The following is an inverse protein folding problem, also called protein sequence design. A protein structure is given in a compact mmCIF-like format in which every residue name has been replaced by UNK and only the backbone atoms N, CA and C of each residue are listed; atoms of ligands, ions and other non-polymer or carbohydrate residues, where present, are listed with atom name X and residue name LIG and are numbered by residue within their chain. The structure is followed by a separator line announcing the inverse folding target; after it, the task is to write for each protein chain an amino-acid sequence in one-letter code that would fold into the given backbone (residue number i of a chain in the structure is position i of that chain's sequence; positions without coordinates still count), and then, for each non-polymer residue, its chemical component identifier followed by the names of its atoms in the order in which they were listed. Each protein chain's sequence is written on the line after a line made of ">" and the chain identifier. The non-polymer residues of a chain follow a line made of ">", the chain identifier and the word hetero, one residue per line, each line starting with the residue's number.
data_IF_393503984562
#
_entry.id   IF_393503984562
#
_cell.length_a   1.000
_cell.length_b   1.000
_cell.length_c   1.000
_cell.angle_alpha   90.00
_cell.angle_beta   90.00
_cell.angle_gamma   90.00
#
_symmetry.space_group_name_H-M   'P 1'
#
loop_
_entity.id
_entity.type
_entity.pdbx_description
1 polymer ?
#
# COMPACT_ATOMS: atom_id res chain seq x y z
N UNK A 1 -4.85 -20.62 23.13
CA UNK A 1 -3.25 -19.90 22.81
C UNK A 1 -3.14 -18.52 23.64
N UNK A 2 -2.24 -18.02 24.63
CA UNK A 2 -1.97 -16.80 25.01
C UNK A 2 -1.72 -16.02 23.95
N UNK A 3 -2.07 -14.80 23.69
CA UNK A 3 -1.96 -13.71 22.80
C UNK A 3 -0.21 -12.87 23.11
N UNK A 4 0.57 -12.59 22.18
CA UNK A 4 2.07 -12.15 22.50
C UNK A 4 2.05 -10.99 21.62
N UNK A 5 3.23 -10.02 21.79
CA UNK A 5 3.80 -8.89 20.86
C UNK A 5 4.10 -9.89 19.79
N UNK A 6 4.85 -11.20 19.82
CA UNK A 6 5.35 -12.26 18.79
C UNK A 6 4.46 -12.49 17.90
N UNK A 7 3.82 -13.24 18.66
CA UNK A 7 2.54 -13.73 17.51
C UNK A 7 1.72 -12.52 17.03
N UNK A 8 1.41 -11.29 17.84
CA UNK A 8 1.02 -10.29 16.64
C UNK A 8 1.74 -9.76 15.31
N UNK A 9 3.01 -9.82 16.03
CA UNK A 9 3.69 -9.13 14.68
C UNK A 9 4.07 -10.52 13.30
N UNK A 10 3.76 -12.11 13.75
CA UNK A 10 3.65 -13.08 12.84
C UNK A 10 2.54 -13.11 12.30
N UNK A 11 1.23 -12.57 12.72
CA UNK A 11 0.20 -12.72 11.69
C UNK A 11 0.03 -11.25 10.75
N UNK A 12 0.70 -10.26 11.51
CA UNK A 12 0.75 -8.85 10.41
C UNK A 12 1.74 -9.42 9.46
N UNK A 13 2.46 -9.76 9.78
CA UNK A 13 3.92 -10.63 8.47
C UNK A 13 3.06 -11.24 7.47
N UNK A 14 2.60 -11.93 7.91
CA UNK A 14 1.41 -12.90 7.00
C UNK A 14 0.67 -11.98 5.87
N UNK A 15 -0.24 -11.09 6.69
CA UNK A 15 -0.65 -10.64 6.19
C UNK A 15 0.06 -9.34 4.82
N UNK A 16 0.55 -8.78 5.13
CA UNK A 16 1.51 -8.11 4.33
C UNK A 16 2.00 -8.51 3.02
N UNK A 17 2.73 -9.98 3.46
CA UNK A 17 3.23 -10.88 2.37
C UNK A 17 2.07 -11.69 1.28
N UNK A 18 1.02 -12.06 1.88
CA UNK A 18 -0.73 -12.38 0.88
C UNK A 18 -0.45 -11.12 0.37
N UNK A 19 -0.51 -9.89 0.65
CA UNK A 19 -0.79 -8.29 0.04
C UNK A 19 -0.42 -8.44 -1.12
N UNK A 20 1.48 -8.60 -0.68
CA UNK A 20 2.38 -8.47 -1.66
C UNK A 20 2.55 -9.20 -3.00
N UNK A 21 2.05 -11.00 -2.35
CA UNK A 21 2.14 -11.80 -3.46
C UNK A 21 0.73 -11.46 -4.14
N UNK A 22 -0.71 -10.70 -4.14
CA UNK A 22 -1.46 -10.53 -4.94
C UNK A 22 -1.00 -9.30 -5.61
N UNK A 23 -0.13 -8.66 -5.11
CA UNK A 23 0.13 -7.01 -5.67
C UNK A 23 1.05 -7.49 -7.14
N UNK A 24 2.00 -8.52 -6.65
CA UNK A 24 2.78 -9.44 -7.46
C UNK A 24 1.87 -9.76 -8.97
N UNK A 25 1.29 -10.73 -8.86
CA UNK A 25 0.32 -11.68 -9.44
C UNK A 25 -0.42 -10.22 -10.30
N UNK A 26 -0.98 -9.23 -9.75
CA UNK A 26 -1.44 -8.39 -10.44
C UNK A 26 -0.32 -7.23 -12.20
N UNK A 27 0.60 -7.07 -11.02
CA UNK A 27 1.94 -6.67 -12.09
C UNK A 27 2.67 -7.50 -12.69
N UNK A 28 2.67 -8.67 -12.80
CA UNK A 28 3.03 -9.57 -13.84
C UNK A 28 1.98 -9.67 -14.32
N UNK A 29 0.61 -10.29 -14.34
CA UNK A 29 -0.70 -10.36 -15.39
C UNK A 29 -0.99 -9.08 -16.13
N UNK A 30 -0.69 -7.55 -15.89
CA UNK A 30 -0.74 -7.03 -16.94
C UNK A 30 0.19 -6.63 -17.49
N UNK A 31 1.63 -7.14 -17.03
CA UNK A 31 2.41 -7.04 -18.54
C UNK A 31 2.15 -7.79 -19.30
N UNK A 32 1.81 -9.23 -19.02
CA UNK A 32 1.64 -10.31 -19.63
C UNK A 32 0.22 -10.01 -20.75
N UNK A 33 -0.60 -9.29 -20.12
CA UNK A 33 -1.87 -8.83 -21.07
C UNK A 33 -1.40 -7.87 -22.01
N UNK A 34 -0.44 -7.02 -21.94
CA UNK A 34 0.00 -6.09 -22.49
C UNK A 34 1.19 -6.70 -23.82
N UNK A 35 1.84 -7.63 -23.18
CA UNK A 35 3.17 -7.80 -24.27
C UNK A 35 2.87 -8.15 -25.72
N UNK A 36 1.47 -9.16 -25.96
CA UNK A 36 1.05 -9.48 -26.87
C UNK A 36 1.21 -8.18 -28.07
N UNK A 37 0.67 -7.35 -27.38
CA UNK A 37 0.08 -5.88 -28.58
C UNK A 37 1.53 -4.97 -28.79
N UNK A 38 2.35 -5.24 -27.83
CA UNK A 38 3.24 -3.97 -28.07
C UNK A 38 4.89 -4.91 -28.51
N UNK A 39 4.82 -5.96 -27.99
CA UNK A 39 6.40 -7.03 -27.61
C UNK A 39 7.06 -6.84 -26.51
N UNK A 40 7.83 -7.41 -25.84
CA UNK A 40 8.65 -7.65 -24.72
C UNK A 40 9.20 -6.49 -24.50
N UNK A 41 10.00 -5.61 -25.51
CA UNK A 41 10.32 -4.37 -25.48
C UNK A 41 9.94 -3.17 -24.93
N UNK A 42 8.53 -2.64 -25.79
CA UNK A 42 7.91 -1.89 -25.95
C UNK A 42 7.20 -1.46 -25.86
N UNK A 43 6.01 -1.73 -24.27
CA UNK A 43 4.79 -2.29 -23.82
C UNK A 43 4.46 -0.92 -23.57
N UNK A 44 4.14 0.30 -24.71
CA UNK A 44 3.45 1.42 -24.31
C UNK A 44 3.55 2.42 -25.93
N UNK A 45 3.17 3.44 -25.73
CA UNK A 45 2.26 3.64 -25.01
C UNK A 45 0.74 3.10 -24.79
N UNK A 46 0.09 2.83 -23.34
CA UNK A 46 -1.17 2.62 -23.44
C UNK A 46 -2.13 3.26 -23.79
N UNK A 47 -3.25 3.28 -24.50
CA UNK A 47 -4.30 3.59 -24.39
C UNK A 47 -5.31 3.53 -23.14
N UNK A 48 -6.38 4.35 -23.56
CA UNK A 48 -7.53 4.01 -22.62
C UNK A 48 -7.98 2.57 -22.55
N UNK A 49 -8.37 1.91 -23.61
CA UNK A 49 -8.98 0.59 -24.05
C UNK A 49 -8.01 -0.16 -22.82
N UNK A 50 -6.53 -0.15 -23.15
CA UNK A 50 -5.64 -1.05 -22.67
C UNK A 50 -5.71 -1.24 -21.18
N UNK A 51 -6.07 0.67 -20.49
CA UNK A 51 -5.81 0.45 -19.21
C UNK A 51 -7.30 -0.20 -18.35
N UNK A 52 -8.21 0.09 -19.58
CA UNK A 52 -9.78 -0.62 -19.40
C UNK A 52 -9.58 -2.38 -19.03
N UNK A 53 -9.34 -2.74 -19.59
CA UNK A 53 -8.81 -4.32 -19.60
C UNK A 53 -8.01 -4.57 -18.25
N UNK A 54 -7.37 -3.43 -17.37
CA UNK A 54 -6.75 -4.61 -16.67
C UNK A 54 -7.70 -4.62 -15.25
N UNK A 55 -8.58 -3.50 -15.61
CA UNK A 55 -9.29 -3.41 -13.95
C UNK A 55 -9.95 -4.46 -12.65
N UNK A 56 -10.04 -5.78 -13.54
CA UNK A 56 -10.29 -6.60 -13.07
C UNK A 56 -9.04 -7.30 -12.29
N UNK A 57 -8.36 -6.93 -12.46
CA UNK A 57 -7.09 -7.38 -12.12
C UNK A 57 -7.07 -6.66 -9.99
N UNK A 58 -7.62 -5.44 -10.08
CA UNK A 58 -7.22 -4.68 -9.73
C UNK A 58 -8.73 -4.97 -8.50
N UNK A 59 -9.64 -5.89 -8.99
CA UNK A 59 -10.98 -5.88 -8.07
C UNK A 59 -10.36 -7.34 -7.53
N UNK A 60 -9.61 -8.50 -8.10
CA UNK A 60 -9.39 -9.54 -7.36
C UNK A 60 -8.51 -8.90 -5.81
N UNK A 61 -7.44 -8.16 -6.30
CA UNK A 61 -6.70 -7.57 -4.86
C UNK A 61 -8.34 -6.97 -3.22
N UNK A 62 -9.08 -6.08 -3.82
CA UNK A 62 -9.76 -6.05 -3.40
C UNK A 62 -10.50 -7.15 -2.44
N UNK A 63 -11.39 -8.03 -3.50
CA UNK A 63 -12.38 -9.11 -2.97
C UNK A 63 -10.83 -10.04 -1.83
N UNK A 64 -9.79 -9.79 -2.49
CA UNK A 64 -8.51 -11.06 -1.67
C UNK A 64 -8.36 -10.62 -0.57
N UNK A 65 -8.53 -9.30 0.26
CA UNK A 65 -8.15 -8.07 1.18
C UNK A 65 -8.81 -7.77 1.72
N UNK A 66 -9.54 -8.14 2.69
CA UNK A 66 -10.41 -7.28 3.86
C UNK A 66 -9.89 -5.80 4.00
N UNK A 67 -8.74 -5.49 4.12
CA UNK A 67 -8.03 -4.17 4.59
C UNK A 67 -7.80 -3.18 3.37
N UNK A 68 -8.08 -3.73 2.62
CA UNK A 68 -7.34 -2.65 1.43
C UNK A 68 -8.76 -2.16 1.05
N UNK A 69 -8.59 -0.71 0.70
CA UNK A 69 -10.03 0.25 0.02
C UNK A 69 -9.47 0.37 -1.25
N UNK A 70 -8.83 0.61 -1.61
CA UNK A 70 -8.30 0.60 -2.79
C UNK A 70 -6.73 -0.08 -3.64
N UNK A 71 -7.04 -0.66 -5.11
CA UNK A 71 -5.91 -1.10 -5.45
C UNK A 71 -5.99 -0.18 -6.85
N UNK A 72 -4.95 -0.30 -7.70
CA UNK A 72 -4.48 -0.22 -8.84
C UNK A 72 -3.07 -0.40 -9.27
N UNK A 73 -3.18 -0.15 -10.47
CA UNK A 73 -1.78 -0.06 -11.16
C UNK A 73 -1.38 1.23 -11.56
N UNK A 74 -0.37 2.23 -11.00
CA UNK A 74 0.23 3.18 -11.44
C UNK A 74 1.62 3.21 -12.76
N UNK A 75 1.48 4.09 -13.45
CA UNK A 75 2.56 3.69 -14.60
C UNK A 75 3.24 5.11 -14.83
N UNK A 76 4.39 5.09 -15.22
CA UNK A 76 5.36 6.45 -15.51
C UNK A 76 4.39 7.13 -16.70
N UNK A 77 4.46 8.37 -16.45
CA UNK A 77 3.29 9.52 -17.75
C UNK A 77 4.47 8.71 -19.02
N UNK A 78 5.65 8.45 -19.39
CA UNK A 78 6.31 8.01 -20.76
C UNK A 78 5.37 6.83 -21.41
N UNK A 79 4.53 5.88 -20.48
CA UNK A 79 4.33 4.71 -21.37
C UNK A 79 2.64 5.10 -21.04
N UNK A 80 1.99 5.69 -20.86
CA UNK A 80 0.39 6.04 -20.84
C UNK A 80 0.58 7.14 -22.00
N UNK A 81 -0.47 7.18 -23.14
CA UNK A 81 -1.08 7.49 -24.27
C UNK A 81 -1.51 9.48 -23.79
N UNK A 82 -2.11 9.32 -22.95
CA UNK A 82 -3.14 10.45 -22.17
C UNK A 82 -2.47 10.48 -20.69
N UNK A 83 -1.50 11.19 -19.98
CA UNK A 83 -0.98 11.38 -18.90
C UNK A 83 -2.10 11.42 -17.85
N UNK A 84 -2.82 12.23 -17.65
CA UNK A 84 -3.76 11.98 -16.98
C UNK A 84 -4.30 10.63 -16.25
N UNK A 85 -4.46 9.97 -17.23
CA UNK A 85 -5.01 8.19 -16.84
C UNK A 85 -3.74 7.32 -16.12
N UNK A 86 -2.64 8.09 -15.91
CA UNK A 86 -1.64 7.41 -15.46
C UNK A 86 -1.84 6.37 -14.18
N UNK A 87 -2.68 7.24 -13.01
CA UNK A 87 -3.13 6.50 -11.95
C UNK A 87 -4.78 5.34 -12.78
N UNK A 88 -4.74 4.11 -12.62
CA UNK A 88 -5.71 3.82 -12.83
C UNK A 88 -6.12 2.77 -11.50
N UNK A 89 -6.53 3.20 -10.59
CA UNK A 89 -7.21 2.75 -9.38
C UNK A 89 -8.81 2.95 -9.14
N UNK A 90 -9.01 1.95 -8.36
CA UNK A 90 -10.05 1.09 -8.14
C UNK A 90 -10.46 1.10 -6.58
N UNK A 91 -11.51 1.63 -5.91
CA UNK A 91 -12.31 1.70 -4.10
C UNK A 91 -13.17 0.85 -4.53
N UNK A 92 -13.85 -0.05 -3.45
CA UNK A 92 -14.69 -0.47 -3.28
C UNK A 92 -16.23 0.64 -3.01
N UNK A 93 -16.87 0.91 -4.00
CA UNK A 93 -18.65 1.58 -3.99
C UNK A 93 -19.47 1.00 -3.42
N UNK A 94 -20.87 1.23 -3.14
CA UNK A 94 -22.04 0.69 -2.85
C UNK A 94 -22.37 -0.19 -3.90
N UNK A 95 -22.33 -0.82 -5.34
CA UNK A 95 -22.90 -1.07 -5.98
C UNK A 95 -21.37 -2.12 -6.67
N UNK A 96 -20.51 -2.73 -5.76
CA UNK A 96 -19.40 -2.97 -6.19
C UNK A 96 -18.06 -2.13 -6.10
N UNK A 97 -17.56 -2.20 -7.53
CA UNK A 97 -15.91 -1.34 -7.50
C UNK A 97 -16.04 -0.03 -8.78
N UNK A 98 -15.62 0.88 -8.33
CA UNK A 98 -15.81 2.03 -9.00
C UNK A 98 -14.13 2.52 -9.26
N UNK A 99 -14.06 3.27 -10.13
CA UNK A 99 -12.48 3.76 -10.40
C UNK A 99 -12.81 5.07 -9.50
N UNK A 100 -11.34 5.39 -9.27
CA UNK A 100 -11.27 6.80 -8.42
C UNK A 100 -10.44 7.84 -9.28
N UNK A 101 -10.50 8.83 -9.22
CA UNK A 101 -10.18 9.56 -10.37
C UNK A 101 -8.63 10.58 -9.44
N UNK A 102 -8.02 11.15 -9.85
CA UNK A 102 -6.43 11.62 -9.57
C UNK A 102 -6.69 12.35 -10.40
N UNK A 103 -6.56 13.59 -10.14
CA UNK A 103 -5.71 15.15 -10.69
C UNK A 103 -4.37 15.43 -11.19
N UNK A 104 -3.73 14.09 -12.57
CA UNK A 104 -2.59 14.49 -12.75
C UNK A 104 -2.46 15.41 -14.15
N UNK A 105 -2.24 16.85 -13.11
CA UNK A 105 -2.50 18.16 -14.54
C UNK A 105 -1.67 19.15 -13.42
N UNK A 106 -0.35 19.88 -14.05
CA UNK A 106 0.54 20.58 -13.38
C UNK A 106 -0.20 22.19 -13.26
N UNK A 107 -1.41 22.29 -14.15
CA UNK A 107 -1.89 23.71 -14.04
C UNK A 107 -2.77 23.69 -13.22
N UNK A 108 -3.32 22.07 -12.70
CA UNK A 108 -4.26 22.35 -11.66
C UNK A 108 -4.03 22.75 -10.20
N UNK A 109 -4.54 23.17 -9.29
CA UNK A 109 -4.43 23.35 -7.94
C UNK A 109 -4.89 21.66 -7.08
N UNK A 110 -5.40 21.09 -7.97
CA UNK A 110 -5.48 19.81 -7.08
C UNK A 110 -4.67 18.42 -7.91
N UNK A 111 -3.37 19.60 -8.75
CA UNK A 111 -2.62 18.47 -8.77
C UNK A 111 -2.01 17.20 -8.07
N UNK A 112 -2.46 16.21 -8.15
CA UNK A 112 -1.62 15.00 -7.55
C UNK A 112 -0.27 14.52 -7.71
N UNK A 113 0.74 14.94 -7.57
CA UNK A 113 2.50 14.94 -8.05
C UNK A 113 2.53 13.49 -7.64
N UNK A 114 2.01 12.10 -7.97
CA UNK A 114 2.62 11.09 -7.15
C UNK A 114 3.79 10.91 -7.15
N UNK A 115 4.40 10.98 -8.85
CA UNK A 115 6.37 10.70 -8.92
C UNK A 115 6.79 11.59 -7.12
N UNK A 116 6.79 12.01 -6.78
CA UNK A 116 7.53 12.50 -5.72
C UNK A 116 7.12 11.54 -4.59
N UNK A 117 6.06 10.72 -4.10
CA UNK A 117 5.14 10.19 -2.72
C UNK A 117 5.88 9.36 -3.31
N UNK A 118 6.37 9.01 -1.21
CA UNK A 118 7.28 7.68 -1.01
C UNK A 118 6.94 6.64 -1.80
N UNK A 119 5.32 5.94 -1.97
CA UNK A 119 4.64 4.59 -2.32
C UNK A 119 5.38 4.64 -3.95
N UNK A 120 5.99 5.73 -4.61
CA UNK A 120 6.16 5.56 -5.72
C UNK A 120 7.37 5.62 -6.21
N UNK A 121 7.77 6.80 -5.79
CA UNK A 121 9.61 6.92 -5.88
C UNK A 121 10.74 5.70 -5.36
N UNK A 122 9.83 5.13 -3.43
CA UNK A 122 11.10 3.96 -3.04
C UNK A 122 10.42 2.48 -3.78
N UNK A 123 9.43 2.32 -4.79
CA UNK A 123 9.63 1.50 -5.21
C UNK A 123 10.40 1.27 -6.71
N UNK A 124 10.67 2.91 -7.52
CA UNK A 124 11.35 3.05 -8.60
C UNK A 124 12.54 3.21 -8.06
N UNK A 125 13.08 4.06 -7.29
CA UNK A 125 14.44 4.07 -6.79
C UNK A 125 14.80 3.03 -6.32
N UNK A 126 14.87 1.81 -5.57
CA UNK A 126 15.64 0.72 -4.84
C UNK A 126 14.69 -0.71 -5.19
N UNK A 127 13.74 -0.90 -6.36
CA UNK A 127 13.29 -1.78 -6.88
C UNK A 127 13.04 -2.55 -5.82
N UNK A 128 12.23 -2.53 -4.85
CA UNK A 128 11.51 -3.34 -3.55
C UNK A 128 10.28 -2.85 -3.25
N UNK A 129 9.29 -3.67 -2.96
CA UNK A 129 7.99 -3.32 -2.27
C UNK A 129 8.22 -2.45 -1.08
N UNK A 130 7.35 -1.19 -1.00
CA UNK A 130 7.44 -0.16 0.21
C UNK A 130 5.86 0.10 0.61
N UNK A 131 6.09 0.01 1.88
CA UNK A 131 4.49 0.30 2.52
C UNK A 131 4.66 2.02 3.32
N UNK A 132 4.52 2.68 2.72
CA UNK A 132 3.73 4.28 3.08
C UNK A 132 3.05 4.25 3.82
N UNK A 133 3.52 5.67 4.78
CA UNK A 133 2.59 5.79 5.53
C UNK A 133 3.18 5.44 7.38
N UNK A 134 1.93 5.74 8.70
CA UNK A 134 0.96 5.88 7.98
C UNK A 134 1.15 7.78 7.67
N UNK A 135 0.32 8.20 6.73
CA UNK A 135 -0.10 9.59 6.08
C UNK A 135 -1.53 10.40 5.87
N UNK A 136 -1.74 11.33 5.60
CA UNK A 136 -3.00 11.73 4.85
C UNK A 136 -2.41 11.71 3.62
N UNK A 137 -3.55 11.01 2.99
CA UNK A 137 -3.42 11.07 1.33
C UNK A 137 -4.15 12.33 0.46
N UNK A 138 -3.51 13.70 0.66
CA UNK A 138 -4.23 14.61 0.37
C UNK A 138 -4.41 14.82 -1.03
N UNK A 139 -5.50 15.23 -1.47
CA UNK A 139 -5.58 15.38 -2.88
C UNK A 139 -5.90 14.27 -3.40
N UNK A 140 -5.01 12.92 -2.70
CA UNK A 140 -5.80 11.69 -3.16
C UNK A 140 -7.15 10.91 -2.69
N UNK A 141 -7.13 9.93 -1.82
CA UNK A 141 -8.44 9.37 -1.35
C UNK A 141 -9.25 10.70 -0.28
N UNK A 142 -8.13 11.41 0.26
CA UNK A 142 -8.20 12.23 1.63
C UNK A 142 -8.19 11.41 2.82
N UNK A 143 -8.26 10.70 3.26
CA UNK A 143 -8.00 9.06 4.18
C UNK A 143 -6.64 9.43 4.92
N UNK A 144 -6.57 9.24 5.84
CA UNK A 144 -5.08 8.68 6.98
C UNK A 144 -5.49 7.34 6.56
N UNK A 145 -4.25 6.76 5.67
CA UNK A 145 -3.87 5.76 4.96
C UNK A 145 -2.36 4.95 5.35
N UNK A 146 -2.16 3.86 4.96
CA UNK A 146 -1.36 3.32 4.39
C UNK A 146 -0.64 2.81 3.12
N UNK A 147 -0.05 2.81 2.03
CA UNK A 147 -0.06 2.24 0.79
C UNK A 147 1.02 1.56 0.45
N UNK A 148 0.27 0.36 0.37
CA UNK A 148 1.41 -0.86 -0.16
C UNK A 148 2.00 -0.82 -1.45
N UNK A 149 2.90 -0.75 -2.34
CA UNK A 149 3.22 -0.82 -3.90
C UNK A 149 4.07 -1.79 -3.94
N UNK A 150 4.57 -2.10 -4.83
CA UNK A 150 5.33 -2.65 -5.47
C UNK A 150 6.05 -2.34 -6.88
N UNK A 151 7.09 -2.55 -7.25
CA UNK A 151 7.64 -2.08 -9.04
C UNK A 151 7.17 -3.09 -9.63
N UNK A 152 6.79 -2.59 -10.97
CA UNK A 152 6.78 -2.99 -12.39
C UNK A 152 8.06 -3.11 -13.30
N UNK A 153 8.07 -4.03 -14.07
CA UNK A 153 9.35 -3.86 -14.67
C UNK A 153 8.92 -4.91 -15.78
N UNK A 154 9.32 -3.86 -17.32
CA UNK A 154 9.20 -4.60 -18.54
C UNK A 154 10.56 -4.04 -18.92
N UNK A 155 11.09 -5.00 -19.72
CA UNK A 155 12.55 -5.30 -19.70
C UNK A 155 13.65 -4.80 -19.29
N UNK A 156 13.07 -5.10 -18.17
CA UNK A 156 14.14 -5.18 -16.86
C UNK A 156 14.45 -3.77 -17.00
N UNK A 157 13.48 -2.41 -16.53
CA UNK A 157 13.67 -1.33 -16.35
C UNK A 157 12.34 -0.81 -15.75
N UNK A 158 12.04 -0.69 -14.85
CA UNK A 158 10.68 0.48 -14.26
C UNK A 158 9.60 1.10 -14.83
N UNK A 159 9.15 0.52 -14.88
CA UNK A 159 7.56 1.19 -15.50
C UNK A 159 6.51 1.60 -15.13
N UNK A 160 6.44 0.96 -13.81
CA UNK A 160 5.29 1.93 -12.58
C UNK A 160 5.26 0.92 -11.19
N UNK A 161 4.19 1.07 -10.51
CA UNK A 161 3.69 0.06 -9.31
C UNK A 161 2.04 -0.80 -9.38
N UNK A 162 2.54 -1.70 -9.03
CA UNK A 162 0.70 -2.11 -8.34
C UNK A 162 0.78 -2.01 -6.94
N UNK A 163 -0.15 -1.21 -6.58
CA UNK A 163 -0.28 -0.89 -5.33
C UNK A 163 -1.83 -1.15 -5.02
N UNK A 164 -2.11 -0.69 -3.29
CA UNK A 164 -3.19 -0.87 -2.66
C UNK A 164 -3.14 -0.19 -1.36
N UNK A 165 -3.90 0.90 -1.17
CA UNK A 165 -4.15 1.21 -0.25
C UNK A 165 -5.22 0.71 0.87
N UNK A 166 -4.64 0.90 2.22
CA UNK A 166 -5.20 0.12 3.37
C UNK A 166 -6.20 0.83 3.98
N UNK A 167 -7.48 0.89 4.29
CA UNK A 167 -8.36 0.91 5.10
C UNK A 167 -8.23 0.99 6.79
N UNK A 168 -7.86 2.13 6.84
CA UNK A 168 -7.37 2.31 8.30
C UNK A 168 -8.18 2.12 9.36
N UNK A 169 -9.45 2.02 9.16
CA UNK A 169 -10.64 2.13 10.22
C UNK A 169 -10.20 0.53 10.24
N UNK A 170 -10.83 -0.29 9.46
CA UNK A 170 -10.48 -1.79 9.25
C UNK A 170 -8.90 -2.66 9.87
N UNK A 171 -8.35 -1.81 9.59
CA UNK A 171 -6.51 -2.08 9.77
C UNK A 171 -6.42 -1.66 11.14
N UNK A 172 -6.94 -0.91 11.76
CA UNK A 172 -6.76 -0.96 13.16
C UNK A 172 -7.69 -1.85 14.10
N UNK A 173 -9.35 -2.19 13.33
CA UNK A 173 -9.98 -3.14 13.96
C UNK A 173 -9.16 -4.66 14.23
N UNK A 174 -8.51 -4.77 12.96
CA UNK A 174 -8.06 -6.40 13.15
C UNK A 174 -6.58 -6.35 13.67
N UNK A 175 -6.36 -4.86 13.86
CA UNK A 175 -4.94 -4.96 15.11
C UNK A 175 -5.23 -4.96 16.55
N UNK A 176 -6.38 -4.12 16.77
CA UNK A 176 -7.10 -4.00 18.02
C UNK A 176 -7.67 -6.06 18.78
N UNK A 177 -8.14 -6.47 17.78
CA UNK A 177 -8.36 -8.17 17.57
C UNK A 177 -7.18 -8.83 17.64
N UNK A 178 -6.53 -8.48 16.85
CA UNK A 178 -5.37 -9.80 17.39
C UNK A 178 -4.39 -9.23 18.67
N UNK A 179 -4.51 -7.89 18.76
CA UNK A 179 -3.98 -7.50 20.27
C UNK A 179 -4.51 -8.08 21.65
N UNK A 180 -5.64 -8.47 21.37
CA UNK A 180 -6.81 -8.51 22.34
C UNK A 180 -5.72 -9.74 23.33
N UNK A 181 -5.88 -9.78 24.60
CA UNK A 181 -5.37 -10.54 25.63
C UNK A 181 -4.29 -10.23 25.88
N UNK A 182 -3.32 -9.83 25.04
CA UNK A 182 -1.47 -9.77 25.27
C UNK A 182 -1.84 -8.89 26.67
N UNK A 183 -0.89 -9.11 27.20
CA UNK A 183 -0.61 -8.67 29.20
C UNK A 183 0.52 -7.04 29.04
N UNK A 184 0.37 -6.53 27.73
CA UNK A 184 1.44 -5.06 27.50
C UNK A 184 0.59 -4.09 26.74
N UNK A 185 1.28 -3.09 26.81
CA UNK A 185 0.60 -1.84 26.09
C UNK A 185 1.31 -2.14 24.59
N UNK A 186 0.77 -2.27 23.06
CA UNK A 186 1.29 -2.69 22.26
C UNK A 186 0.89 -1.74 20.63
N UNK A 187 1.87 -1.06 20.08
CA UNK A 187 1.86 -0.37 19.36
C UNK A 187 2.63 -1.16 17.93
N UNK A 188 1.44 -0.69 16.68
CA UNK A 188 2.90 -1.48 15.72
C UNK A 188 3.32 0.15 14.80
N UNK A 189 4.24 0.40 14.57
CA UNK A 189 5.08 1.58 13.93
C UNK A 189 5.55 1.66 12.53
N UNK A 190 6.07 1.88 11.56
CA UNK A 190 6.68 2.08 10.78
C UNK A 190 8.26 2.63 11.23
N UNK A 191 9.26 2.71 10.33
CA UNK A 191 10.55 2.48 10.95
C UNK A 191 11.10 4.12 11.38
N UNK A 192 10.30 4.96 10.60
CA UNK A 192 10.23 6.22 11.64
C UNK A 192 10.13 6.35 13.19
N UNK A 193 9.57 4.96 13.47
CA UNK A 193 9.05 4.95 14.71
C UNK A 193 7.65 5.80 14.69
N UNK A 194 6.82 6.28 14.15
CA UNK A 194 5.89 6.89 14.26
C UNK A 194 4.83 5.47 14.31
N UNK A 195 3.70 5.92 15.25
CA UNK A 195 2.98 5.00 15.40
C UNK A 195 1.62 4.68 14.53
N UNK A 196 1.39 3.64 14.13
CA UNK A 196 -0.12 3.00 13.32
C UNK A 196 -1.13 3.14 13.67
N UNK A 197 -1.09 1.72 14.84
CA UNK A 197 -1.46 1.38 15.50
C UNK A 197 -1.28 1.19 17.15
N UNK A 198 -2.26 1.74 18.16
CA UNK A 198 -2.09 1.21 19.18
C UNK A 198 -3.00 0.60 20.66
N UNK A 199 -2.95 -0.02 21.48
CA UNK A 199 -3.26 -0.79 22.77
C UNK A 199 -3.78 0.27 24.14
N UNK A 200 -2.87 1.28 23.64
CA UNK A 200 -2.54 2.21 24.81
C UNK A 200 -3.83 3.75 24.68
N UNK A 201 -4.03 3.82 25.25
CA UNK A 201 -4.84 5.37 25.16
C UNK A 201 -3.32 6.41 25.37
N UNK A 202 -2.37 6.24 25.55
CA UNK A 202 -1.64 7.58 25.95
C UNK A 202 -0.87 8.21 24.74
N UNK A 203 -0.71 7.23 23.59
CA UNK A 203 -0.63 7.12 21.90
C UNK A 203 -1.20 7.36 21.48
N UNK A 204 -1.04 8.37 19.83
CA UNK A 204 -1.79 8.64 19.10
C UNK A 204 -1.58 7.96 17.56
N UNK A 205 -2.19 7.61 16.88
CA UNK A 205 -1.85 7.22 15.36
C UNK A 205 -0.91 8.47 14.87
N UNK A 206 -0.18 8.55 14.32
CA UNK A 206 0.75 9.51 13.70
C UNK A 206 1.94 9.92 14.26
N UNK A 207 1.88 10.13 15.88
CA UNK A 207 2.55 10.70 16.91
C UNK A 207 3.86 9.35 17.15
N UNK A 208 5.07 9.85 17.58
CA UNK A 208 6.32 8.94 17.31
C UNK A 208 6.30 8.46 19.17
N UNK A 209 6.97 7.56 18.94
CA UNK A 209 7.15 6.58 20.30
C UNK A 209 7.55 7.52 21.24
N UNK A 210 7.65 7.84 22.33
CA UNK A 210 7.90 8.49 23.23
C UNK A 210 9.37 7.26 23.36
N UNK A 211 10.73 7.77 23.04
CA UNK A 211 11.89 7.28 23.93
C UNK A 211 12.55 7.20 25.22
N UNK A 212 11.61 7.81 26.12
CA UNK A 212 11.30 7.78 27.21
C UNK A 212 11.03 6.38 28.02
N UNK A 213 10.07 6.04 27.49
CA UNK A 213 9.23 4.67 27.88
C UNK A 213 9.92 3.48 27.60
N UNK A 214 10.16 2.81 28.67
CA UNK A 214 10.85 0.90 28.01
C UNK A 214 10.26 0.45 27.49
N UNK A 215 10.78 -0.23 26.39
CA UNK A 215 9.99 -0.76 25.49
C UNK A 215 10.93 -1.77 24.66
N UNK A 216 10.70 -2.88 23.99
CA UNK A 216 10.96 -3.89 23.02
C UNK A 216 10.11 -3.70 21.86
N UNK A 217 11.15 -4.01 20.96
CA UNK A 217 11.04 -3.90 19.61
C UNK A 217 10.77 -5.55 18.75
N UNK A 218 9.45 -5.57 18.30
CA UNK A 218 10.03 -7.09 17.41
C UNK A 218 9.57 -6.55 15.92
N UNK A 219 10.65 -6.81 15.30
CA UNK A 219 10.74 -6.90 13.70
C UNK A 219 9.43 -8.03 12.77
N UNK A 220 8.90 -6.91 11.93
CA UNK A 220 8.03 -7.75 11.50
C UNK A 220 8.99 -8.93 10.02
N UNK A 221 9.09 -9.74 10.10
CA UNK A 221 9.85 -11.18 9.63
C UNK A 221 9.15 -10.54 8.01
N UNK A 222 8.44 -9.61 7.59
CA UNK A 222 8.34 -9.73 6.39
C UNK A 222 8.93 -9.78 5.15
N UNK A 223 8.85 -10.48 4.02
CA UNK A 223 9.31 -9.83 2.84
C UNK A 223 10.14 -8.86 2.34
N UNK A 224 9.32 -7.79 3.51
CA UNK A 224 10.02 -6.02 3.12
C UNK A 224 10.31 -5.60 4.58
N UNK A 225 10.77 -5.35 5.57
CA UNK A 225 10.75 -4.64 6.69
C UNK A 225 10.24 -3.46 6.44
N UNK A 226 9.12 -3.39 6.92
CA UNK A 226 8.06 -2.01 7.02
C UNK A 226 7.55 -1.45 8.03
N UNK A 227 7.09 -2.06 9.19
CA UNK A 227 6.34 -1.61 10.44
C UNK A 227 7.58 -2.51 11.26
N UNK A 228 7.00 -2.67 12.79
CA UNK A 228 7.44 -3.04 13.58
C UNK A 228 6.50 -3.14 15.21
N UNK A 229 6.23 -3.84 15.54
CA UNK A 229 5.81 -3.74 17.30
C UNK A 229 6.77 -3.58 18.04
N UNK A 230 5.88 -2.32 18.93
CA UNK A 230 7.01 -1.99 19.97
C UNK A 230 6.09 -2.06 20.84
N UNK A 231 6.16 -3.36 22.39
CA UNK A 231 5.72 -3.37 23.57
C UNK A 231 6.41 -2.61 24.80
N UNK A 232 5.50 -2.69 25.80
CA UNK A 232 5.68 -1.85 27.14
C UNK A 232 5.17 -2.24 27.94
N UNK A 233 5.58 -2.46 29.13
CA UNK A 233 4.16 -2.74 30.28
C UNK A 233 3.19 -2.02 30.18
N UNK A 234 1.84 -2.04 30.79
CA UNK A 234 0.61 -1.60 30.84
C UNK A 234 0.83 -0.40 32.22
#
# INVERSE_FOLDING_TARGET
>A
MTNTPETLAAEFTARFDELIASLRVIGVNYVALLEPRFGRHEIGPFDHGDLTRMRDLSYMVLDSHEIANGAGVIFTPERIAVKEECIQWHVRGANGYEPYGFVFNENSPEYYDFLQLPWFSVPRDEGLPHLHGPYVDFLGVDEYTLTCSIPIEIGGRFAGVAASDLNFAKFEQVFLELARGIDEHVALVNLDGRIVCTTSSRFLPGEKVDKSIEHRVIDLEASFPTLRVVASPK
#
